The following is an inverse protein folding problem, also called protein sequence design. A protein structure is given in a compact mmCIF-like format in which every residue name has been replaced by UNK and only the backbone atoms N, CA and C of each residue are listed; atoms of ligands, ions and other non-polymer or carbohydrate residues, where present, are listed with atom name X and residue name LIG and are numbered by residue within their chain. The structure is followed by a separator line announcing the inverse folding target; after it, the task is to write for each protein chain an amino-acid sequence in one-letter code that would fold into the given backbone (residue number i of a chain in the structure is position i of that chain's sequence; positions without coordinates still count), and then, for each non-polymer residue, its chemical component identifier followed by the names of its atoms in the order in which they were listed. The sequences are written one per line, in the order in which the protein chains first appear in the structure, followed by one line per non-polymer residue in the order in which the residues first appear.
data_IF_500120537002
#
_entry.id   IF_500120537002
#
_cell.length_a   1.000
_cell.length_b   1.000
_cell.length_c   1.000
_cell.angle_alpha   90.00
_cell.angle_beta   90.00
_cell.angle_gamma   90.00
#
_symmetry.space_group_name_H-M   'P 1'
#
loop_
_entity.id
_entity.type
_entity.pdbx_description
1 polymer ?
#
# COMPACT_ATOMS: atom_id res chain seq x y z
N UNK A 1 -20.20 -2.07 -25.71
CA UNK A 1 -20.42 -1.50 -25.15
C UNK A 1 -20.45 0.02 -24.60
N UNK A 2 -21.65 0.85 -24.95
CA UNK A 2 -20.57 2.14 -24.58
C UNK A 2 -19.97 2.38 -23.33
N UNK A 3 -19.17 3.02 -22.80
CA UNK A 3 -18.19 3.07 -21.71
C UNK A 3 -19.28 3.62 -20.81
N UNK A 4 -19.32 3.69 -19.78
CA UNK A 4 -20.14 4.33 -18.72
C UNK A 4 -18.49 4.66 -18.16
N UNK A 5 -18.55 6.23 -18.38
CA UNK A 5 -17.69 7.27 -17.44
C UNK A 5 -18.35 7.23 -16.52
N UNK A 6 -18.07 6.23 -14.78
CA UNK A 6 -18.59 6.56 -14.12
C UNK A 6 -17.88 7.97 -13.80
N UNK A 7 -18.89 8.68 -13.21
CA UNK A 7 -19.01 10.08 -12.57
C UNK A 7 -17.83 10.43 -11.73
N UNK A 8 -17.50 11.74 -11.11
CA UNK A 8 -16.38 11.74 -9.90
C UNK A 8 -16.48 10.58 -9.19
N UNK A 9 -16.02 9.78 -8.79
CA UNK A 9 -15.98 8.79 -7.59
C UNK A 9 -16.42 9.96 -5.99
N UNK A 10 -17.28 9.23 -5.70
CA UNK A 10 -17.55 10.18 -4.27
C UNK A 10 -16.60 9.75 -2.86
N UNK A 11 -15.73 11.01 -2.88
CA UNK A 11 -14.63 10.71 -1.70
C UNK A 11 -14.81 10.48 -0.23
N UNK A 12 -16.42 11.19 -0.28
CA UNK A 12 -16.78 10.29 1.05
C UNK A 12 -17.66 8.75 1.36
N UNK A 13 -17.49 8.10 0.59
CA UNK A 13 -17.72 6.55 0.04
C UNK A 13 -16.99 6.00 0.85
N UNK A 14 -17.21 4.86 1.97
CA UNK A 14 -16.33 3.91 2.65
C UNK A 14 -15.62 3.31 1.96
N UNK A 15 -16.21 2.41 0.95
CA UNK A 15 -15.75 1.32 0.01
C UNK A 15 -14.81 2.76 -0.99
N UNK A 16 -14.96 3.35 -1.99
CA UNK A 16 -13.86 4.33 -2.55
C UNK A 16 -12.46 4.18 -1.64
N UNK A 17 -12.51 5.12 -0.50
CA UNK A 17 -11.85 5.18 0.54
C UNK A 17 -10.72 4.13 0.74
N UNK A 18 -11.62 2.90 1.42
CA UNK A 18 -11.05 1.81 1.25
C UNK A 18 -9.98 0.80 0.07
N UNK A 19 -10.39 0.98 -0.86
CA UNK A 19 -10.03 0.89 -2.16
C UNK A 19 -8.85 2.00 -2.55
N UNK A 20 -9.14 3.42 -2.35
CA UNK A 20 -7.90 4.06 -2.18
C UNK A 20 -6.83 3.50 -1.03
N UNK A 21 -6.98 3.26 0.01
CA UNK A 21 -5.93 3.08 1.53
C UNK A 21 -5.35 1.87 0.37
N UNK A 22 -5.72 0.79 -0.15
CA UNK A 22 -5.80 -0.86 -0.67
C UNK A 22 -4.16 -0.30 -1.73
N UNK A 23 -4.41 0.41 -2.66
CA UNK A 23 -3.71 1.05 -3.78
C UNK A 23 -2.86 2.18 -3.21
N UNK A 24 -2.94 2.60 -2.68
CA UNK A 24 -1.59 3.56 -2.14
C UNK A 24 -0.82 2.61 -0.91
N UNK A 25 -1.48 1.45 -0.35
CA UNK A 25 -0.73 0.32 0.46
C UNK A 25 0.59 -0.26 -0.47
N UNK A 26 -0.21 -1.04 -1.89
CA UNK A 26 0.63 -1.19 -2.82
C UNK A 26 1.45 -1.19 -3.21
N UNK A 27 1.37 0.44 -3.67
CA UNK A 27 2.51 1.97 -4.35
C UNK A 27 3.39 1.56 -3.40
N UNK A 28 3.23 2.04 -2.42
CA UNK A 28 4.39 1.77 -1.11
C UNK A 28 5.04 0.65 -1.09
N UNK A 29 4.12 -0.53 -1.30
CA UNK A 29 5.20 -1.83 -1.18
C UNK A 29 6.28 -2.02 -2.16
N UNK A 30 5.17 -1.82 -3.55
CA UNK A 30 6.54 -1.75 -4.62
C UNK A 30 7.08 -0.86 -4.69
N UNK A 31 6.88 0.37 -4.31
CA UNK A 31 8.95 1.70 -3.99
C UNK A 31 9.68 0.40 -2.87
N UNK A 32 9.20 0.06 -1.90
CA UNK A 32 9.56 -0.43 -0.81
C UNK A 32 10.55 -1.57 -1.54
N UNK A 33 9.57 -2.63 -2.27
CA UNK A 33 10.57 -3.67 -3.12
C UNK A 33 11.75 -3.64 -4.00
N UNK A 34 11.00 -2.31 -4.85
CA UNK A 34 11.96 -2.15 -5.83
C UNK A 34 13.59 -1.03 -5.69
N UNK A 35 13.37 -0.46 -4.68
CA UNK A 35 14.53 0.24 -3.87
C UNK A 35 15.27 -0.94 -2.82
N UNK A 36 14.60 -1.89 -2.07
CA UNK A 36 15.00 -2.88 -1.13
C UNK A 36 16.08 -3.65 -2.19
N UNK A 37 15.17 -4.35 -2.98
CA UNK A 37 16.06 -5.04 -4.05
C UNK A 37 17.23 -5.05 -4.76
N UNK A 38 16.83 -3.22 -5.13
CA UNK A 38 18.51 -2.72 -5.16
C UNK A 38 19.21 -2.72 -4.83
N UNK A 39 18.99 -1.65 -3.08
CA UNK A 39 19.76 -1.75 -2.43
C UNK A 39 21.01 -3.13 -1.88
N UNK A 40 20.33 -3.99 -1.61
CA UNK A 40 20.54 -5.39 -1.31
C UNK A 40 21.24 -5.93 -2.48
N UNK A 41 20.77 -5.73 -3.77
CA UNK A 41 21.62 -6.25 -4.75
C UNK A 41 23.47 -5.13 -4.99
N UNK A 42 23.69 -3.95 -4.85
CA UNK A 42 24.54 -3.17 -4.38
C UNK A 42 25.41 -3.52 -3.25
N UNK A 43 24.59 -4.06 -2.58
CA UNK A 43 25.18 -4.47 -1.20
C UNK A 43 26.62 -5.46 -1.28
N UNK A 44 25.79 -6.71 -2.17
CA UNK A 44 26.34 -7.23 -2.46
C UNK A 44 27.97 -7.48 -3.34
N UNK A 45 27.98 -6.30 -3.77
CA UNK A 45 28.78 -5.78 -5.13
C UNK A 45 29.68 -4.91 -4.41
N UNK A 46 29.43 -3.87 -3.88
CA UNK A 46 30.25 -2.87 -2.74
C UNK A 46 30.75 -3.17 -1.49
N UNK A 47 31.80 -2.28 -0.67
CA UNK A 47 31.67 -2.81 0.59
C UNK A 47 30.85 -2.67 1.61
N UNK A 48 30.20 -3.64 2.15
CA UNK A 48 29.19 -3.54 3.18
C UNK A 48 28.85 -2.36 3.71
N UNK A 49 27.69 -1.82 3.68
CA UNK A 49 27.05 -0.73 4.81
C UNK A 49 26.14 -0.91 5.47
N UNK A 50 26.68 -1.00 6.76
CA UNK A 50 26.60 -1.33 8.09
C UNK A 50 25.28 -0.78 8.70
N UNK A 51 24.65 -0.23 7.80
CA UNK A 51 23.12 0.36 8.20
C UNK A 51 21.97 0.13 7.65
N UNK A 52 22.11 -0.78 6.41
CA UNK A 52 21.17 -0.83 5.46
C UNK A 52 20.29 -2.31 5.98
N UNK A 53 20.24 -2.74 7.31
CA UNK A 53 19.40 -3.73 7.95
C UNK A 53 18.68 -2.55 8.45
N UNK A 54 19.19 -1.88 9.30
CA UNK A 54 18.25 -0.49 9.90
C UNK A 54 17.49 0.12 9.18
N UNK A 55 17.69 0.65 7.96
CA UNK A 55 16.90 1.09 6.61
C UNK A 55 15.76 0.21 6.84
N UNK A 56 15.86 -1.23 6.04
CA UNK A 56 15.19 -1.85 5.30
C UNK A 56 14.00 -2.11 6.56
N UNK A 57 14.78 -2.50 8.07
CA UNK A 57 13.82 -2.95 8.78
C UNK A 57 12.73 -1.77 9.44
N UNK A 58 13.34 -0.61 9.28
CA UNK A 58 12.47 0.32 10.09
C UNK A 58 11.38 0.98 9.08
N UNK A 59 12.28 0.49 7.42
CA UNK A 59 10.82 0.89 6.40
C UNK A 59 9.80 -0.30 6.17
N UNK A 60 10.00 -1.71 6.39
CA UNK A 60 9.35 -2.82 6.50
C UNK A 60 8.33 -2.35 7.83
N UNK A 61 8.65 -1.80 9.16
CA UNK A 61 7.55 -1.55 10.08
C UNK A 61 6.86 -0.80 9.24
N UNK A 62 7.36 0.58 8.91
CA UNK A 62 6.14 1.42 8.65
C UNK A 62 4.75 1.01 7.47
N UNK A 63 5.85 -0.20 6.30
CA UNK A 63 4.91 -1.01 6.11
C UNK A 63 3.43 -1.64 6.61
N UNK A 64 4.39 -2.36 7.52
CA UNK A 64 3.56 -3.13 8.16
C UNK A 64 2.16 -2.15 9.48
N UNK A 65 2.56 -1.32 9.73
CA UNK A 65 1.71 -0.52 10.29
C UNK A 65 0.61 0.75 9.16
N UNK A 66 1.04 0.80 7.86
CA UNK A 66 0.07 0.71 7.09
C UNK A 66 -0.88 -0.32 6.63
N UNK A 67 -0.12 -1.29 6.19
CA UNK A 67 -0.97 -2.33 6.06
C UNK A 67 -2.26 -2.53 7.23
N UNK A 68 -1.86 -2.60 8.38
CA UNK A 68 -2.56 -2.63 9.61
C UNK A 68 -3.67 -1.59 9.33
N UNK A 69 -3.57 -0.25 8.88
CA UNK A 69 -4.44 0.51 9.15
C UNK A 69 -5.53 0.69 8.06
N UNK A 70 -5.19 -0.35 7.34
CA UNK A 70 -6.08 -0.21 5.84
C UNK A 70 -7.17 -2.06 5.87
N UNK A 71 -6.19 -2.71 7.07
CA UNK A 71 -6.91 -4.04 7.33
C UNK A 71 -8.01 -3.53 8.20
N UNK A 72 -7.45 -2.54 9.73
CA UNK A 72 -8.99 -2.06 10.36
C UNK A 72 -9.39 -1.24 9.46
N UNK A 73 -9.57 -0.16 8.85
CA UNK A 73 -10.42 0.80 7.92
C UNK A 73 -11.42 -0.09 7.05
N UNK A 74 -11.38 -1.52 6.91
CA UNK A 74 -11.92 -1.80 5.82
C UNK A 74 -13.36 -1.83 6.64
N UNK A 75 -14.40 -1.66 5.44
CA UNK A 75 -16.01 -1.21 5.67
C UNK A 75 -16.94 -2.30 6.08
N UNK A 76 -17.45 -2.12 6.32
CA UNK A 76 -18.55 -3.40 6.37
C UNK A 76 -19.22 -4.08 5.29
N UNK A 77 -19.96 -5.35 5.64
CA UNK A 77 -20.84 -5.80 4.75
C UNK A 77 -21.85 -4.76 4.04
N UNK A 78 -22.75 -4.40 5.43
CA UNK A 78 -23.15 -3.65 5.32
C UNK A 78 -23.68 -2.32 4.28
N UNK A 79 -22.24 -1.79 4.65
CA UNK A 79 -21.54 -0.42 3.87
C UNK A 79 -21.52 -0.70 2.41
N UNK A 80 -20.75 -2.41 2.08
CA UNK A 80 -20.77 -2.08 0.49
C UNK A 80 -21.85 -3.03 -0.17
N UNK A 81 -23.26 -3.23 0.81
CA UNK A 81 -24.04 -3.70 -0.32
C UNK A 81 -25.61 -3.53 0.38
N UNK A 82 -26.09 -1.73 0.71
CA UNK A 82 -26.49 -0.79 0.85
C UNK A 82 -28.01 -1.59 1.08
N UNK A 83 -28.31 -2.25 -0.32
CA UNK A 83 -29.30 -2.44 -1.28
C UNK A 83 -29.75 -4.09 -0.93
N UNK A 84 -29.13 -4.70 -0.31
CA UNK A 84 -29.73 -6.64 0.04
C UNK A 84 -30.76 -6.88 0.80
#
# INVERSE_FOLDING_TARGET
MPIRWYGPANPSDPTYRHFERVVNLTLHAGVFAAVNSGLWFVEGIRHPWNNLGWLTGAWLLALLVHLTVVVVQRPGLEERMPDS
#
